data_IF_589282965721
#
_entry.id   IF_589282965721
#
_cell.length_a   1.000
_cell.length_b   1.000
_cell.length_c   1.000
_cell.angle_alpha   90.00
_cell.angle_beta   90.00
_cell.angle_gamma   90.00
#
_symmetry.space_group_name_H-M   'P 1'
#
loop_
_entity.id
_entity.type
_entity.pdbx_description
1 polymer ?
#
# COMPACT_ATOMS: atom_id res chain seq x y z
N UNK A 1 -26.07 22.60 -45.38
CA UNK A 1 -25.33 22.61 -44.41
C UNK A 1 -25.52 21.45 -43.30
N UNK A 2 -24.65 20.41 -43.56
CA UNK A 2 -25.03 19.37 -42.52
C UNK A 2 -23.59 19.07 -41.70
N UNK A 3 -23.87 19.09 -40.80
CA UNK A 3 -23.05 18.98 -39.64
C UNK A 3 -22.40 17.65 -39.27
N UNK A 4 -21.12 17.27 -39.29
CA UNK A 4 -20.53 16.39 -39.68
C UNK A 4 -20.07 15.28 -38.48
N UNK A 5 -20.58 14.02 -38.15
CA UNK A 5 -20.35 13.29 -37.50
C UNK A 5 -19.22 12.78 -36.96
N UNK A 6 -18.45 13.87 -35.89
CA UNK A 6 -16.89 13.45 -35.24
C UNK A 6 -17.03 11.80 -34.64
N UNK A 7 -16.78 10.95 -35.60
CA UNK A 7 -16.53 9.50 -34.59
C UNK A 7 -15.31 10.13 -33.69
N UNK A 8 -15.51 10.39 -32.94
CA UNK A 8 -14.36 10.12 -31.78
C UNK A 8 -14.22 8.83 -31.37
N UNK A 9 -13.15 7.89 -32.27
CA UNK A 9 -12.59 6.87 -31.99
C UNK A 9 -11.80 6.60 -30.85
N UNK A 10 -12.00 6.01 -29.55
CA UNK A 10 -11.30 5.89 -28.24
C UNK A 10 -10.69 4.78 -29.14
N UNK A 11 -9.19 5.75 -29.18
CA UNK A 11 -7.73 5.05 -29.24
C UNK A 11 -7.53 3.88 -28.13
N UNK A 12 -8.27 2.54 -27.63
CA UNK A 12 -7.54 1.91 -26.80
C UNK A 12 -6.11 1.44 -26.96
N UNK A 13 -5.08 2.98 -26.25
CA UNK A 13 -4.11 2.74 -26.52
C UNK A 13 -3.81 1.05 -25.24
N UNK A 14 -2.98 -0.13 -26.03
CA UNK A 14 -2.59 -1.04 -24.95
C UNK A 14 -1.68 -0.55 -24.41
N UNK A 15 -2.11 0.14 -22.81
CA UNK A 15 -0.67 0.25 -21.75
C UNK A 15 -0.01 -1.26 -21.92
N UNK A 16 0.98 -0.74 -21.74
CA UNK A 16 2.16 -2.03 -21.41
C UNK A 16 1.31 -2.51 -20.03
N UNK A 17 1.15 -3.55 -19.84
CA UNK A 17 1.19 -3.69 -18.09
C UNK A 17 2.81 -3.95 -17.82
N UNK A 18 3.12 -3.65 -16.53
CA UNK A 18 4.91 -3.94 -16.42
C UNK A 18 4.66 -5.41 -16.22
N UNK A 19 6.23 -5.70 -16.31
CA UNK A 19 6.54 -7.22 -15.90
C UNK A 19 6.12 -6.81 -14.67
N UNK A 20 6.27 -6.13 -13.59
CA UNK A 20 6.08 -6.23 -12.27
C UNK A 20 4.68 -5.83 -12.10
N UNK A 21 3.77 -5.54 -12.39
CA UNK A 21 1.89 -5.78 -12.43
C UNK A 21 2.18 -7.22 -12.85
N UNK A 22 1.87 -7.39 -13.81
CA UNK A 22 2.00 -8.48 -13.80
C UNK A 22 2.21 -9.86 -12.92
N UNK A 23 3.37 -9.81 -12.77
CA UNK A 23 4.02 -10.95 -11.06
C UNK A 23 3.54 -10.56 -9.86
N UNK A 24 2.88 -9.13 -9.89
CA UNK A 24 1.75 -9.12 -8.73
C UNK A 24 0.15 -9.97 -8.54
N UNK A 25 -0.01 -9.98 -10.18
CA UNK A 25 -1.17 -10.85 -10.62
C UNK A 25 -0.90 -12.39 -10.53
N UNK A 26 0.04 -12.85 -10.48
CA UNK A 26 0.52 -14.46 -11.14
C UNK A 26 -0.04 -15.11 -9.93
N UNK A 27 -0.31 -16.04 -9.95
CA UNK A 27 -0.38 -17.24 -8.55
C UNK A 27 0.90 -17.02 -7.59
N UNK A 28 0.43 -17.11 -6.46
CA UNK A 28 1.27 -16.80 -5.39
C UNK A 28 2.33 -18.54 -5.20
N UNK A 29 3.22 -18.37 -5.01
CA UNK A 29 3.96 -19.68 -4.83
C UNK A 29 5.31 -19.85 -3.61
N UNK A 30 5.57 -20.61 -3.02
CA UNK A 30 6.29 -20.29 -1.29
C UNK A 30 5.51 -20.24 -0.46
N UNK A 31 6.19 -20.37 0.76
CA UNK A 31 6.18 -20.28 1.99
C UNK A 31 6.46 -19.17 2.87
N UNK A 32 6.52 -18.38 2.10
CA UNK A 32 7.31 -16.77 3.04
C UNK A 32 6.09 -16.13 3.36
N UNK A 33 4.87 -16.54 2.80
CA UNK A 33 3.53 -16.04 3.55
C UNK A 33 3.29 -16.62 4.96
N UNK A 34 3.38 -18.17 5.07
CA UNK A 34 3.30 -18.37 6.46
C UNK A 34 3.86 -18.41 7.16
N UNK A 35 5.32 -18.45 6.80
CA UNK A 35 6.79 -17.83 7.71
C UNK A 35 6.59 -16.47 8.39
N UNK A 36 6.03 -15.60 7.05
CA UNK A 36 5.76 -14.31 7.84
C UNK A 36 4.62 -14.03 8.96
N UNK A 37 3.63 -14.74 8.60
CA UNK A 37 2.54 -14.69 9.02
C UNK A 37 2.64 -15.14 10.55
N UNK A 38 3.37 -16.13 10.79
CA UNK A 38 3.53 -16.92 11.97
C UNK A 38 4.38 -15.69 12.52
N UNK A 39 5.54 -15.03 12.07
CA UNK A 39 6.41 -14.87 12.86
C UNK A 39 5.62 -12.85 13.25
N UNK A 40 4.95 -12.32 12.56
CA UNK A 40 4.54 -11.60 13.44
C UNK A 40 2.81 -11.70 14.73
N UNK A 41 2.43 -12.63 14.39
CA UNK A 41 1.72 -13.39 15.19
C UNK A 41 2.28 -13.58 16.60
N UNK A 42 4.01 -14.39 16.16
CA UNK A 42 4.53 -14.45 17.96
C UNK A 42 5.24 -13.09 18.18
N UNK A 43 5.06 -12.47 17.12
CA UNK A 43 6.06 -11.16 17.86
C UNK A 43 4.25 -10.10 18.58
N UNK A 44 3.16 -10.61 18.16
CA UNK A 44 2.07 -10.00 18.52
C UNK A 44 1.61 -10.43 20.52
N UNK A 45 1.62 -12.14 20.39
CA UNK A 45 2.34 -12.46 21.47
C UNK A 45 3.14 -12.20 22.68
N UNK A 46 4.42 -11.67 22.23
CA UNK A 46 5.81 -11.52 22.75
C UNK A 46 5.72 -10.12 22.95
N UNK A 47 4.68 -8.83 22.19
CA UNK A 47 4.60 -7.30 22.31
C UNK A 47 3.90 -7.08 23.49
N UNK A 48 5.05 -6.17 24.44
CA UNK A 48 4.26 -5.69 25.40
C UNK A 48 5.41 -4.12 25.44
N UNK A 49 3.90 -3.03 25.84
CA UNK A 49 4.64 -1.73 25.86
C UNK A 49 5.60 -1.44 27.01
N UNK A 50 5.57 -2.43 28.41
CA UNK A 50 6.90 -2.00 28.87
C UNK A 50 8.12 -2.30 28.70
N UNK A 51 8.25 -3.33 27.20
CA UNK A 51 10.02 -3.63 26.39
C UNK A 51 9.55 -2.83 25.02
N UNK A 52 8.61 -2.99 24.73
CA UNK A 52 8.76 -2.07 23.25
C UNK A 52 8.33 -0.68 23.03
N UNK A 53 8.52 -0.04 21.96
CA UNK A 53 8.28 1.49 22.06
C UNK A 53 7.06 0.99 21.06
N UNK A 54 7.27 0.25 20.18
CA UNK A 54 6.16 0.16 19.07
C UNK A 54 6.12 -1.07 18.60
N UNK A 55 5.11 -1.38 17.52
CA UNK A 55 5.19 -2.42 16.58
C UNK A 55 5.82 -2.36 15.02
N UNK A 56 6.59 -2.49 15.12
CA UNK A 56 7.39 -2.59 13.50
C UNK A 56 8.08 -3.09 12.67
N UNK A 57 7.91 -3.59 12.10
CA UNK A 57 9.23 -5.04 11.31
C UNK A 57 9.62 -4.33 10.10
N UNK A 58 10.98 -4.63 9.94
CA UNK A 58 11.35 -4.19 8.53
C UNK A 58 11.89 -5.69 7.61
N UNK A 59 11.07 -5.71 6.18
CA UNK A 59 11.16 -6.94 5.44
C UNK A 59 12.18 -6.08 4.46
N UNK A 60 13.81 -6.71 4.46
CA UNK A 60 14.84 -6.79 3.75
C UNK A 60 15.22 -7.81 2.82
N UNK A 61 14.89 -7.41 2.12
CA UNK A 61 15.38 -8.41 0.94
C UNK A 61 16.24 -7.67 -0.68
N UNK A 62 16.64 -8.38 -1.33
CA UNK A 62 17.09 -7.95 -3.21
C UNK A 62 15.65 -7.68 -3.66
N UNK A 63 15.32 -6.97 -4.72
CA UNK A 63 14.50 -6.36 -5.26
C UNK A 63 14.14 -7.55 -6.52
N UNK A 64 12.72 -7.37 -6.23
CA UNK A 64 12.25 -8.67 -7.12
C UNK A 64 11.84 -10.05 -6.62
N UNK A 65 12.15 -10.39 -5.37
CA UNK A 65 12.21 -11.64 -4.49
C UNK A 65 10.66 -11.40 -3.95
N UNK A 66 9.73 -10.36 -4.44
CA UNK A 66 8.52 -11.35 -4.06
C UNK A 66 8.13 -10.47 -2.89
N UNK A 67 8.85 -9.35 -2.15
CA UNK A 67 8.10 -9.04 -0.84
C UNK A 67 6.75 -8.25 -0.84
N UNK A 68 6.72 -7.83 -2.09
CA UNK A 68 5.43 -7.21 -1.93
C UNK A 68 4.39 -7.73 -2.48
N UNK A 69 4.18 -8.95 -3.21
CA UNK A 69 3.49 -9.54 -3.42
C UNK A 69 3.30 -10.39 -2.14
N UNK A 70 4.09 -10.99 -1.27
CA UNK A 70 3.92 -11.74 0.16
C UNK A 70 3.18 -10.92 1.06
N UNK A 71 3.41 -9.50 1.16
CA UNK A 71 2.58 -8.50 1.47
C UNK A 71 0.95 -8.10 1.31
N UNK A 72 0.86 -8.04 0.08
CA UNK A 72 -0.18 -8.04 -0.57
C UNK A 72 -0.99 -9.78 -0.35
N UNK A 73 -0.44 -10.95 -0.26
CA UNK A 73 -0.92 -12.07 0.14
C UNK A 73 -1.74 -12.42 1.39
N UNK A 74 -1.28 -11.38 2.22
CA UNK A 74 -1.90 -11.38 3.89
C UNK A 74 -2.87 -11.18 3.80
N UNK A 75 -3.53 -10.30 2.36
CA UNK A 75 -5.60 -10.90 2.61
C UNK A 75 -5.90 -11.92 2.48
N UNK A 76 -5.08 -13.03 2.23
CA UNK A 76 -5.45 -14.58 2.29
C UNK A 76 -5.35 -14.80 3.37
N UNK A 77 -5.15 -14.33 4.37
CA UNK A 77 -5.13 -14.85 6.08
C UNK A 77 -6.18 -13.44 6.70
N UNK A 78 -6.87 -13.27 6.56
CA UNK A 78 -7.96 -12.42 6.87
C UNK A 78 -7.26 -10.80 7.56
N UNK A 79 -6.08 -10.65 6.80
CA UNK A 79 -5.25 -9.07 7.33
C UNK A 79 -5.62 -8.26 6.29
N UNK A 80 -6.15 -7.24 6.76
CA UNK A 80 -6.51 -6.12 5.82
C UNK A 80 -4.64 -5.65 5.77
N UNK A 81 -4.81 -5.08 4.30
CA UNK A 81 -2.99 -4.56 3.81
C UNK A 81 -3.75 -3.22 3.27
N UNK A 82 -2.53 -2.48 3.97
CA UNK A 82 -2.52 -1.21 3.19
C UNK A 82 -1.64 -0.64 2.61
N UNK A 83 -1.43 -0.69 1.46
CA UNK A 83 -0.19 -0.33 0.43
C UNK A 83 0.15 0.70 0.55
N UNK A 84 1.36 1.25 0.50
CA UNK A 84 1.09 2.77 0.37
C UNK A 84 2.67 2.73 0.14
N UNK A 85 3.05 3.58 -1.16
CA UNK A 85 4.42 4.24 -1.60
C UNK A 85 4.78 4.91 -1.71
N UNK A 86 6.27 5.08 -0.66
CA UNK A 86 6.58 6.63 -0.48
C UNK A 86 7.38 7.21 -0.57
N UNK A 87 8.13 6.82 -1.75
CA UNK A 87 9.51 7.18 -2.54
C UNK A 87 9.35 8.40 -2.80
N UNK A 88 10.50 8.84 -2.71
CA UNK A 88 10.79 10.87 -3.09
C UNK A 88 10.41 11.19 -4.50
N UNK A 89 10.13 12.63 -4.11
CA UNK A 89 9.82 13.08 -5.34
C UNK A 89 10.85 13.29 -6.16
N UNK A 90 9.99 13.19 -7.62
CA UNK A 90 11.63 12.46 -8.72
C UNK A 90 11.93 11.28 -9.00
N UNK A 91 11.51 10.50 -8.02
CA UNK A 91 11.54 8.92 -8.18
C UNK A 91 11.12 8.49 -9.31
N UNK A 92 11.45 7.77 -10.17
CA UNK A 92 10.80 6.93 -11.65
C UNK A 92 10.62 5.67 -10.92
N UNK A 93 10.87 4.55 -9.77
CA UNK A 93 10.93 3.35 -10.41
C UNK A 93 9.03 2.96 -9.59
N UNK A 94 8.76 1.87 -9.99
CA UNK A 94 7.69 1.34 -9.88
C UNK A 94 7.95 0.08 -8.60
N UNK A 95 6.10 0.29 -8.19
CA UNK A 95 5.11 1.42 -8.07
C UNK A 95 5.58 2.87 -7.69
N UNK A 96 4.65 3.92 -8.50
CA UNK A 96 4.66 5.12 -8.59
C UNK A 96 4.25 5.58 -7.38
N UNK A 97 5.28 6.69 -6.73
CA UNK A 97 4.55 7.45 -5.85
C UNK A 97 3.36 7.78 -5.40
N UNK A 98 2.82 7.26 -4.39
CA UNK A 98 1.60 7.80 -3.75
C UNK A 98 1.82 9.16 -3.09
N UNK A 99 0.62 9.99 -4.07
CA UNK A 99 1.29 11.40 -3.51
C UNK A 99 0.20 11.95 -2.48
N UNK A 100 -0.62 11.57 -2.10
CA UNK A 100 -1.63 11.65 -0.59
C UNK A 100 -0.91 11.54 0.65
N UNK A 101 -0.67 9.68 0.23
CA UNK A 101 -0.09 9.13 1.34
C UNK A 101 1.27 10.05 1.81
N UNK A 102 2.21 10.20 0.89
CA UNK A 102 3.38 10.64 0.98
C UNK A 102 3.62 12.12 1.51
N UNK A 103 2.48 13.07 0.95
CA UNK A 103 1.92 14.51 1.73
C UNK A 103 2.20 14.62 3.06
N UNK A 104 1.20 13.41 3.52
CA UNK A 104 0.61 12.97 4.86
C UNK A 104 1.57 12.50 6.12
N UNK A 105 2.44 11.64 5.36
CA UNK A 105 3.31 10.82 6.14
C UNK A 105 4.69 11.46 6.12
N UNK A 106 4.83 11.87 5.41
CA UNK A 106 6.80 12.14 4.82
C UNK A 106 6.95 13.58 4.35
N UNK A 107 6.26 14.12 3.41
CA UNK A 107 6.62 15.77 3.52
C UNK A 107 6.25 16.56 4.74
N UNK A 108 6.63 18.01 4.77
CA UNK A 108 6.92 19.32 5.84
C UNK A 108 6.95 18.42 7.09
N UNK A 109 8.00 17.49 7.19
CA UNK A 109 8.61 16.79 8.51
C UNK A 109 8.72 17.46 9.66
N UNK A 110 8.90 19.14 9.26
CA UNK A 110 9.72 20.30 9.90
C UNK A 110 8.58 21.09 11.03
N UNK A 111 7.36 20.51 10.99
CA UNK A 111 6.31 20.63 11.29
C UNK A 111 6.35 20.44 12.66
N UNK A 112 5.42 20.67 14.04
CA UNK A 112 5.31 20.45 15.22
C UNK A 112 5.13 19.29 14.90
N UNK A 113 4.99 18.16 16.39
CA UNK A 113 4.88 17.05 16.71
C UNK A 113 3.43 16.59 16.69
N UNK A 114 3.09 17.60 17.38
CA UNK A 114 1.32 18.19 17.42
C UNK A 114 0.42 18.07 16.25
N UNK A 115 1.25 18.76 15.29
CA UNK A 115 0.68 19.00 13.70
C UNK A 115 0.92 18.06 13.14
N UNK A 116 1.69 17.08 13.34
CA UNK A 116 2.38 15.75 12.13
C UNK A 116 0.92 14.63 12.60
N UNK A 117 1.14 14.61 14.59
CA UNK A 117 -0.08 13.58 15.24
C UNK A 117 -1.04 13.96 14.26
N UNK A 118 -2.05 14.77 14.47
CA UNK A 118 -3.12 15.45 14.16
C UNK A 118 -3.28 14.98 12.51
N UNK A 119 -2.51 15.35 11.44
CA UNK A 119 -2.20 15.11 10.09
C UNK A 119 -2.28 13.47 9.93
N UNK A 120 -2.11 12.86 10.54
CA UNK A 120 -1.61 11.34 10.57
C UNK A 120 -3.04 10.51 11.12
N UNK A 121 -3.86 11.33 12.24
CA UNK A 121 -5.09 11.08 13.11
C UNK A 121 -5.62 10.75 11.86
N UNK A 122 -6.20 12.54 11.37
CA UNK A 122 -7.18 12.66 10.20
C UNK A 122 -6.81 11.44 9.24
N UNK A 123 -5.94 11.43 8.40
CA UNK A 123 -5.35 10.19 7.53
C UNK A 123 -5.97 9.17 7.54
N UNK A 124 -5.30 8.48 8.67
CA UNK A 124 -5.86 7.12 9.13
C UNK A 124 -7.56 7.05 9.23
N UNK A 125 -7.80 7.90 10.04
CA UNK A 125 -9.34 7.88 10.46
C UNK A 125 -10.09 7.99 9.42
N UNK A 126 -9.95 8.85 8.33
CA UNK A 126 -10.61 9.02 6.82
C UNK A 126 -10.34 7.77 6.57
N UNK A 127 -9.05 7.08 6.21
CA UNK A 127 -9.30 5.36 5.55
C UNK A 127 -9.91 4.82 6.46
N UNK A 128 -10.46 4.72 7.81
CA UNK A 128 -10.75 3.51 8.36
C UNK A 128 -12.45 4.33 8.40
N UNK A 129 -13.13 4.93 8.21
CA UNK A 129 -14.12 5.19 8.07
C UNK A 129 -14.66 4.98 6.61
N UNK A 130 -13.72 5.50 5.82
CA UNK A 130 -14.19 5.04 4.15
C UNK A 130 -14.23 3.08 4.14
N UNK A 131 -13.29 2.96 4.77
CA UNK A 131 -13.65 0.96 4.64
C UNK A 131 -14.72 0.75 5.46
N UNK A 132 -15.07 1.41 6.89
CA UNK A 132 -16.66 0.90 7.63
C UNK A 132 -17.46 0.96 6.94
N UNK A 133 -17.86 2.35 5.67
CA UNK A 133 -18.49 2.09 4.90
C UNK A 133 -18.75 1.06 4.13
N UNK A 134 -18.16 1.33 3.29
CA UNK A 134 -17.92 0.27 1.92
C UNK A 134 -18.06 -1.10 2.33
N UNK A 135 -17.26 -1.34 3.58
CA UNK A 135 -18.11 -3.52 4.23
C UNK A 135 -19.03 -3.08 4.54
N UNK A 136 -19.90 -2.25 5.35
CA UNK A 136 -21.12 -2.27 5.45
C UNK A 136 -22.39 -2.24 4.18
N UNK A 137 -21.79 -2.24 2.90
CA UNK A 137 -22.56 -2.49 2.32
C UNK A 137 -23.26 -3.85 1.33
N UNK A 138 -24.45 -4.07 1.85
CA UNK A 138 -25.29 -5.08 1.33
C UNK A 138 -25.02 -6.05 0.13
#
# INVERSE_FOLDING_TARGET
MCLDEGQRTYRTSRTKVSPVEKSLTAPYHGLALEGFYEYLTDSEAKFSTMTYYARFCSVVQSSGTGKSRMIMQMADKDVIVLYLNLRAIGDSGYPPRDAVPAAVLVENLLKSEREYRARCCAFFAAIFTFWQNTLKAP
#
